data_IF_438249823879
#
_entry.id   IF_438249823879
#
_cell.length_a   1.000
_cell.length_b   1.000
_cell.length_c   1.000
_cell.angle_alpha   90.00
_cell.angle_beta   90.00
_cell.angle_gamma   90.00
#
_symmetry.space_group_name_H-M   'P 1'
#
loop_
_entity.id
_entity.type
_entity.pdbx_description
1 polymer ?
#
# COMPACT_ATOMS: atom_id res chain seq x y z
N UNK A 1 1.57 -5.21 21.91
CA UNK A 1 0.63 -5.03 21.18
C UNK A 1 0.75 -3.27 20.90
N UNK A 2 0.79 -2.92 19.41
CA UNK A 2 -0.04 -2.00 18.45
C UNK A 2 -1.22 -1.83 17.89
N UNK A 3 -1.54 -0.28 17.75
CA UNK A 3 -2.67 -0.16 17.24
C UNK A 3 -2.33 0.06 15.31
N UNK A 4 -3.23 -1.03 14.52
CA UNK A 4 -3.43 -0.26 13.41
C UNK A 4 -4.09 0.25 12.80
N UNK A 5 -4.05 1.47 12.52
CA UNK A 5 -5.13 2.20 12.32
C UNK A 5 -5.37 2.01 10.52
N UNK A 6 -5.76 0.99 10.22
CA UNK A 6 -5.76 0.59 8.90
C UNK A 6 -6.67 -0.71 8.83
N UNK A 7 -7.80 -0.14 7.76
CA UNK A 7 -8.28 -0.99 7.33
C UNK A 7 -8.13 -2.36 5.99
N UNK A 8 -6.98 -2.29 5.95
CA UNK A 8 -6.36 -3.42 4.63
C UNK A 8 -6.20 -4.69 5.16
N UNK A 9 -6.36 -5.67 4.86
CA UNK A 9 -6.49 -7.41 5.43
C UNK A 9 -5.15 -7.32 5.33
N UNK A 10 -4.21 -6.66 4.03
CA UNK A 10 -3.30 -7.17 3.48
C UNK A 10 -2.16 -6.90 4.36
N UNK A 11 -2.24 -5.56 5.30
CA UNK A 11 -1.31 -5.16 6.32
C UNK A 11 -1.22 -5.88 7.71
N UNK A 12 -2.87 -6.10 7.85
CA UNK A 12 -2.65 -6.88 8.96
C UNK A 12 -2.68 -8.67 9.12
N UNK A 13 -2.37 -9.24 7.73
CA UNK A 13 -1.67 -10.15 7.38
C UNK A 13 -0.23 -10.29 7.76
N UNK A 14 0.41 -9.15 7.27
CA UNK A 14 2.11 -9.09 7.05
C UNK A 14 1.82 -8.84 8.97
N UNK A 15 1.78 -7.98 9.50
CA UNK A 15 2.07 -8.31 11.20
C UNK A 15 1.80 -9.17 11.60
N UNK A 16 0.83 -10.31 11.19
CA UNK A 16 0.36 -11.55 12.41
C UNK A 16 1.67 -12.52 11.66
N UNK A 17 1.85 -12.44 10.00
CA UNK A 17 3.20 -13.24 9.48
C UNK A 17 4.02 -13.04 10.22
N UNK A 18 4.71 -11.83 10.80
CA UNK A 18 5.87 -12.30 11.74
C UNK A 18 5.74 -11.77 13.25
N UNK A 19 4.69 -12.08 13.77
CA UNK A 19 4.54 -12.41 15.15
C UNK A 19 3.96 -11.14 15.70
N UNK A 20 3.81 -9.86 15.56
CA UNK A 20 3.49 -8.54 16.01
C UNK A 20 2.33 -8.38 16.48
N UNK A 21 2.24 -8.20 17.73
CA UNK A 21 0.82 -8.33 18.26
C UNK A 21 0.19 -7.16 17.86
N UNK A 22 -1.06 -6.94 17.43
CA UNK A 22 -1.51 -5.57 17.44
C UNK A 22 -2.88 -5.95 17.54
N UNK A 23 -3.71 -5.05 17.35
CA UNK A 23 -5.47 -4.77 17.32
C UNK A 23 -5.65 -3.81 16.38
N UNK A 24 -6.59 -4.25 15.22
CA UNK A 24 -7.43 -3.35 13.83
C UNK A 24 -7.79 -2.52 14.15
N UNK A 25 -7.89 -1.19 13.77
CA UNK A 25 -8.80 -0.46 13.66
C UNK A 25 -9.08 0.04 12.26
N UNK A 26 -10.30 0.04 12.43
CA UNK A 26 -10.87 0.13 10.84
C UNK A 26 -11.62 1.58 10.23
N UNK A 27 -10.83 1.96 9.61
CA UNK A 27 -11.88 3.73 9.51
C UNK A 27 -12.07 3.69 8.06
N UNK A 28 -12.44 4.44 7.54
CA UNK A 28 -12.79 5.31 6.14
C UNK A 28 -11.95 6.66 6.16
N UNK A 29 -11.13 6.65 5.67
CA UNK A 29 -10.01 8.05 5.85
C UNK A 29 -10.38 8.72 4.17
N UNK A 30 -10.53 9.65 4.32
CA UNK A 30 -10.43 10.95 2.76
C UNK A 30 -9.19 10.93 2.84
N UNK A 31 -8.87 10.30 1.66
CA UNK A 31 -7.74 10.28 0.70
C UNK A 31 -7.66 11.65 -0.55
N UNK A 32 -8.54 12.19 -0.98
CA UNK A 32 -8.87 13.29 -1.63
C UNK A 32 -7.58 14.33 -1.65
N UNK A 33 -6.31 13.84 -1.61
CA UNK A 33 -5.51 14.81 -1.58
C UNK A 33 -5.22 15.40 -3.55
N UNK A 34 -4.62 16.76 -3.54
CA UNK A 34 -4.15 16.48 -4.50
C UNK A 34 -2.85 15.77 -5.34
N UNK A 35 -2.49 14.97 -6.40
CA UNK A 35 -1.38 14.23 -6.72
C UNK A 35 -0.27 15.47 -6.31
N UNK A 36 1.09 14.69 -5.79
CA UNK A 36 2.26 15.78 -6.40
C UNK A 36 2.96 14.54 -6.58
N UNK A 37 4.23 14.76 -6.21
CA UNK A 37 5.60 13.99 -6.17
C UNK A 37 5.11 12.76 -5.41
N UNK A 38 5.80 11.44 -5.94
CA UNK A 38 5.10 10.13 -5.33
C UNK A 38 5.61 10.30 -3.86
N UNK A 39 6.91 10.37 -3.69
CA UNK A 39 7.40 10.31 -2.02
C UNK A 39 6.19 11.58 -1.50
N UNK A 40 5.98 12.59 -1.33
CA UNK A 40 5.59 13.79 -0.95
C UNK A 40 4.25 13.23 -0.84
N UNK A 41 3.31 12.73 -1.56
CA UNK A 41 2.15 12.32 -1.84
C UNK A 41 2.17 11.27 -1.09
N UNK A 42 2.48 10.30 -0.70
CA UNK A 42 2.73 8.96 0.02
C UNK A 42 2.57 9.28 1.25
N UNK A 43 3.62 10.34 1.89
CA UNK A 43 3.36 10.79 3.35
C UNK A 43 2.38 11.77 3.44
N UNK A 44 1.77 12.95 2.74
CA UNK A 44 0.89 13.17 2.75
C UNK A 44 -0.39 12.22 3.05
N UNK A 45 -0.60 11.28 2.48
CA UNK A 45 -2.10 10.68 2.56
C UNK A 45 -1.77 10.15 4.00
N UNK A 46 -0.79 9.38 4.92
CA UNK A 46 -0.41 9.04 5.77
C UNK A 46 -0.29 9.88 7.09
N UNK A 47 -0.22 11.40 6.59
CA UNK A 47 -0.37 12.78 7.28
C UNK A 47 -1.87 12.85 7.84
N UNK A 48 -2.44 12.79 7.15
CA UNK A 48 -3.84 12.67 6.63
C UNK A 48 -4.87 12.20 7.46
N UNK A 49 -4.65 10.77 7.22
CA UNK A 49 -4.82 9.81 8.11
C UNK A 49 -4.75 9.84 9.20
N UNK A 50 -3.45 10.16 9.99
CA UNK A 50 -2.80 10.49 11.16
C UNK A 50 -3.80 11.61 11.82
N UNK A 51 -4.24 12.20 11.04
CA UNK A 51 -5.08 14.03 11.70
C UNK A 51 -6.28 13.40 12.09
N UNK A 52 -6.86 12.77 10.84
CA UNK A 52 -8.41 12.17 10.98
C UNK A 52 -8.96 11.22 12.14
N UNK A 53 -7.75 10.35 12.47
CA UNK A 53 -8.47 9.06 13.03
C UNK A 53 -7.69 10.05 14.42
N UNK A 54 -6.97 10.74 15.12
CA UNK A 54 -7.04 11.73 16.29
C UNK A 54 -8.10 12.52 16.10
N UNK A 55 -8.57 12.49 14.77
CA UNK A 55 -10.20 13.50 15.24
C UNK A 55 -10.80 13.31 15.63
N UNK A 56 -11.25 12.17 15.06
CA UNK A 56 -12.06 10.81 15.54
C UNK A 56 -12.32 10.30 16.78
N UNK A 57 -11.39 9.54 16.87
CA UNK A 57 -11.35 8.70 17.81
C UNK A 57 -10.72 9.14 19.12
N UNK A 58 -11.33 9.45 20.66
CA UNK A 58 -10.93 10.41 21.49
C UNK A 58 -10.32 9.08 22.47
N UNK A 59 -9.10 8.88 23.04
CA UNK A 59 -8.34 8.34 24.30
C UNK A 59 -7.02 8.14 23.88
N UNK A 60 -6.25 7.82 24.88
CA UNK A 60 -4.63 7.53 24.98
C UNK A 60 -4.91 6.24 24.10
N UNK A 61 -3.72 6.51 23.58
CA UNK A 61 -3.05 5.33 22.13
C UNK A 61 -1.78 5.26 22.73
N UNK A 62 -1.26 4.54 22.94
CA UNK A 62 0.21 4.43 23.72
C UNK A 62 1.14 4.28 22.05
N UNK A 63 0.52 2.95 21.25
CA UNK A 63 1.37 3.23 20.15
C UNK A 63 0.27 3.22 18.70
N UNK A 64 0.08 3.56 17.93
CA UNK A 64 -0.85 3.28 16.30
C UNK A 64 0.25 3.48 15.06
N UNK A 65 0.04 2.49 14.24
CA UNK A 65 0.62 2.55 13.40
C UNK A 65 -0.37 2.83 12.03
N UNK A 66 0.40 3.87 10.87
CA UNK A 66 -0.73 4.25 9.63
C UNK A 66 0.71 3.83 8.61
N UNK A 67 -0.11 3.59 7.68
CA UNK A 67 0.25 3.45 6.72
C UNK A 67 -0.59 3.35 5.41
N UNK A 68 -0.12 3.68 4.06
CA UNK A 68 -0.50 4.03 2.86
C UNK A 68 0.61 3.61 1.89
N UNK A 69 -0.04 3.12 0.33
CA UNK A 69 0.67 2.60 -0.41
C UNK A 69 0.41 3.28 -2.07
N UNK A 70 1.49 3.75 -2.51
CA UNK A 70 0.88 4.57 -3.69
C UNK A 70 1.83 3.32 -4.61
N UNK A 71 0.98 3.21 -6.23
CA UNK A 71 1.45 2.61 -7.44
C UNK A 71 1.91 3.63 -8.22
N UNK A 72 3.24 3.38 -9.10
CA UNK A 72 3.69 4.34 -10.18
C UNK A 72 3.69 3.55 -10.86
N UNK A 73 3.53 3.80 -12.06
CA UNK A 73 3.60 3.51 -13.78
C UNK A 73 3.26 4.12 -14.48
N UNK A 74 4.22 3.94 -15.41
CA UNK A 74 4.08 5.14 -16.50
C UNK A 74 3.82 6.74 -16.80
N UNK A 75 5.22 6.93 -15.42
CA UNK A 75 4.93 8.30 -14.92
C UNK A 75 3.34 8.87 -14.19
N UNK A 76 2.86 8.32 -13.69
CA UNK A 76 1.53 8.51 -12.91
C UNK A 76 1.08 7.95 -11.40
N UNK A 77 0.86 8.44 -10.56
CA UNK A 77 0.25 7.96 -9.35
C UNK A 77 -0.96 7.42 -9.64
N UNK A 78 -0.88 5.67 -9.21
CA UNK A 78 -1.78 4.82 -9.90
C UNK A 78 -2.95 4.48 -8.36
N UNK A 79 -3.84 4.97 -8.35
CA UNK A 79 -5.11 5.20 -7.08
C UNK A 79 -5.91 3.32 -7.32
N UNK A 80 -6.56 3.44 -6.74
CA UNK A 80 -7.66 2.45 -6.81
C UNK A 80 -8.35 2.30 -7.85
N UNK A 81 -8.61 1.39 -8.55
CA UNK A 81 -9.69 1.48 -10.02
C UNK A 81 -11.36 1.51 -9.69
N UNK A 82 -11.89 2.04 -9.91
CA UNK A 82 -13.32 2.13 -9.77
C UNK A 82 -14.06 1.32 -10.33
N UNK A 83 -13.95 1.06 -11.29
CA UNK A 83 -14.46 0.04 -12.62
C UNK A 83 -13.42 -1.05 -13.09
N UNK A 84 -13.77 -1.97 -13.65
CA UNK A 84 -12.84 -2.63 -14.87
C UNK A 84 -12.31 -2.34 -15.90
N UNK A 85 -12.79 -1.30 -16.74
CA UNK A 85 -11.98 -1.10 -17.35
C UNK A 85 -10.78 0.12 -16.91
N UNK A 86 -10.73 0.93 -15.67
CA UNK A 86 -10.18 1.76 -15.28
C UNK A 86 -8.70 0.86 -14.60
N UNK A 87 -9.04 -0.94 -13.86
CA UNK A 87 -8.62 -1.23 -13.38
C UNK A 87 -7.64 -1.69 -14.89
N UNK A 88 -8.17 -2.39 -15.97
CA UNK A 88 -7.64 -2.59 -17.25
C UNK A 88 -6.45 -1.75 -17.36
N UNK A 89 -6.70 -0.20 -17.77
CA UNK A 89 -5.70 0.62 -18.05
C UNK A 89 -4.82 1.15 -17.12
N UNK A 90 -5.12 0.57 -15.71
CA UNK A 90 -3.56 0.28 -14.93
C UNK A 90 -3.05 -0.63 -14.90
N UNK A 91 -3.31 -1.50 -15.44
CA UNK A 91 -2.37 -2.72 -15.87
C UNK A 91 -1.96 -3.00 -16.54
N UNK A 92 -2.50 -2.44 -17.84
CA UNK A 92 -1.94 -2.14 -19.47
C UNK A 92 -0.61 -0.99 -19.15
N UNK A 93 -0.64 0.25 -17.98
CA UNK A 93 0.25 0.77 -18.18
C UNK A 93 1.91 0.44 -17.10
N UNK A 94 1.25 -1.49 -16.57
CA UNK A 94 2.51 -1.65 -15.88
C UNK A 94 3.04 -3.29 -16.62
N UNK A 95 2.11 -3.45 -17.84
CA UNK A 95 2.02 -4.45 -18.36
C UNK A 95 3.91 -4.19 -19.45
N UNK A 96 4.72 -4.73 -18.89
CA UNK A 96 6.01 -5.24 -19.94
C UNK A 96 6.92 -3.72 -19.63
N UNK A 97 6.35 -3.11 -18.39
CA UNK A 97 6.94 -1.77 -17.90
C UNK A 97 7.56 -2.21 -16.40
N UNK A 98 7.84 -0.89 -16.17
CA UNK A 98 8.74 -0.89 -14.22
C UNK A 98 7.28 -0.28 -13.87
N UNK A 99 7.01 -0.99 -12.45
CA UNK A 99 6.39 0.13 -11.79
C UNK A 99 6.81 0.03 -10.33
N UNK A 100 6.63 1.18 -9.15
CA UNK A 100 7.35 1.05 -8.66
C UNK A 100 6.35 1.50 -7.20
N UNK A 101 6.45 0.96 -6.26
CA UNK A 101 5.11 0.93 -4.90
C UNK A 101 5.72 1.60 -3.98
N UNK A 102 5.27 2.90 -3.53
CA UNK A 102 5.78 3.72 -2.31
C UNK A 102 4.84 3.48 -1.07
N UNK A 103 5.50 2.80 -0.33
CA UNK A 103 4.59 2.83 0.92
C UNK A 103 5.39 3.71 2.22
N UNK A 104 4.43 4.21 2.56
CA UNK A 104 4.52 5.64 3.74
C UNK A 104 4.17 4.85 5.04
N UNK A 105 4.92 5.35 5.87
CA UNK A 105 4.25 4.68 7.15
C UNK A 105 4.25 5.62 8.46
N UNK A 106 3.67 5.68 9.25
CA UNK A 106 3.81 6.46 10.37
C UNK A 106 3.57 5.84 11.78
N UNK A 107 4.45 5.72 12.35
CA UNK A 107 4.46 5.29 13.81
C UNK A 107 4.42 6.18 15.05
N UNK A 108 3.00 6.26 15.34
CA UNK A 108 3.09 7.17 16.59
C UNK A 108 3.40 6.48 18.16
N UNK A 109 3.91 6.97 18.87
CA UNK A 109 4.39 6.29 20.59
C UNK A 109 4.10 7.70 21.36
N UNK A 110 3.80 7.11 22.85
CA UNK A 110 3.82 8.05 23.58
C UNK A 110 5.38 8.61 23.83
N UNK A 111 6.73 8.20 23.34
CA UNK A 111 7.84 8.49 23.51
C UNK A 111 8.43 9.33 22.31
N UNK A 112 7.92 8.76 20.87
CA UNK A 112 8.35 9.16 19.84
C UNK A 112 7.34 9.16 18.63
N UNK A 113 7.63 10.06 17.44
CA UNK A 113 6.92 9.88 16.01
C UNK A 113 8.25 9.98 14.76
N UNK A 114 7.93 8.41 13.95
CA UNK A 114 8.69 8.28 13.09
C UNK A 114 7.92 8.06 11.95
N UNK A 115 8.40 9.09 10.56
CA UNK A 115 7.69 8.66 9.35
C UNK A 115 8.78 7.88 8.62
N UNK A 116 8.36 6.67 7.92
CA UNK A 116 9.39 5.70 7.40
C UNK A 116 8.88 6.02 5.26
N UNK A 117 9.52 5.63 5.10
CA UNK A 117 8.90 5.59 3.22
C UNK A 117 10.04 4.80 2.41
N UNK A 118 9.41 3.85 1.83
CA UNK A 118 9.76 2.55 1.37
C UNK A 118 9.51 2.47 -0.33
N UNK A 119 10.59 1.94 -1.15
CA UNK A 119 10.02 1.45 -1.97
C UNK A 119 10.07 0.42 -2.73
N UNK A 120 9.58 -0.36 -3.19
CA UNK A 120 9.66 -0.94 -3.99
C UNK A 120 9.67 -1.46 -5.54
N UNK A 121 10.45 -1.52 -6.60
CA UNK A 121 9.95 -1.14 -7.63
C UNK A 121 10.16 -2.62 -8.27
N UNK A 122 9.55 -3.24 -9.54
CA UNK A 122 9.64 -4.42 -10.44
C UNK A 122 9.66 -4.17 -12.09
N UNK A 123 10.23 -4.32 -12.58
CA UNK A 123 10.17 -4.66 -14.10
C UNK A 123 9.04 -6.01 -14.15
N UNK A 124 8.38 -5.58 -15.22
CA UNK A 124 7.19 -7.21 -15.80
C UNK A 124 7.28 -7.34 -17.25
N UNK A 125 7.52 -8.27 -17.45
CA UNK A 125 7.11 -8.74 -18.81
C UNK A 125 5.89 -8.64 -19.05
N UNK A 126 5.21 -8.62 -20.63
CA UNK A 126 4.28 -8.05 -21.30
C UNK A 126 3.36 -9.53 -20.29
N UNK A 127 1.95 -8.52 -19.84
CA UNK A 127 0.90 -9.48 -19.62
C UNK A 127 0.02 -10.25 -20.61
N UNK A 128 0.30 -11.29 -20.15
CA UNK A 128 -0.62 -12.36 -21.37
C UNK A 128 -2.23 -11.64 -21.64
N UNK A 129 -3.00 -11.36 -22.28
CA UNK A 129 -4.33 -10.54 -22.14
C UNK A 129 -5.23 -11.68 -22.16
N UNK A 130 -4.90 -12.85 -22.01
CA UNK A 130 -6.24 -13.89 -21.49
C UNK A 130 -6.15 -13.81 -19.50
N UNK A 131 -5.25 -13.89 -19.13
CA UNK A 131 -5.00 -13.80 -17.95
C UNK A 131 -5.43 -12.75 -17.02
N UNK A 132 -4.96 -11.81 -17.87
CA UNK A 132 -5.24 -10.27 -17.72
C UNK A 132 -6.88 -10.11 -17.18
N UNK A 133 -7.45 -10.67 -18.59
CA UNK A 133 -8.95 -10.27 -18.21
C UNK A 133 -9.54 -11.91 -17.26
N UNK A 134 -8.84 -12.96 -16.86
CA UNK A 134 -9.48 -13.71 -15.95
C UNK A 134 -9.03 -12.82 -14.86
N UNK A 135 -8.12 -11.92 -14.97
CA UNK A 135 -7.81 -11.88 -13.14
C UNK A 135 -8.62 -10.42 -13.06
N UNK A 136 -8.92 -9.81 -14.25
CA UNK A 136 -9.62 -8.40 -13.94
C UNK A 136 -11.40 -9.36 -13.83
N UNK A 137 -11.59 -10.21 -14.15
CA UNK A 137 -13.20 -10.67 -13.75
C UNK A 137 -13.20 -11.56 -12.61
N UNK A 138 -12.44 -12.04 -11.91
CA UNK A 138 -12.12 -12.45 -10.65
C UNK A 138 -12.36 -11.31 -9.47
N UNK A 139 -12.36 -10.55 -9.90
CA UNK A 139 -12.49 -9.05 -9.12
C UNK A 139 -11.36 -8.68 -8.09
N UNK A 140 -10.37 -9.51 -8.04
CA UNK A 140 -8.99 -9.58 -6.95
C UNK A 140 -8.28 -8.36 -7.04
N UNK A 141 -8.87 -7.62 -7.93
CA UNK A 141 -8.14 -6.27 -8.15
C UNK A 141 -8.84 -5.33 -7.19
N UNK A 142 -9.74 -5.36 -7.31
CA UNK A 142 -10.65 -4.12 -6.06
C UNK A 142 -10.08 -3.94 -5.04
N UNK A 143 -10.31 -2.89 -4.54
CA UNK A 143 -9.73 -1.31 -3.09
C UNK A 143 -8.13 -1.95 -3.46
N UNK A 144 -7.20 -2.69 -4.23
CA UNK A 144 -5.53 -2.04 -4.36
C UNK A 144 -5.36 -1.28 -4.98
N UNK A 145 -4.79 -0.58 -4.78
CA UNK A 145 -3.54 0.52 -5.55
C UNK A 145 -2.92 0.08 -6.62
N UNK A 146 -3.16 0.36 -7.82
CA UNK A 146 -2.40 -0.23 -8.93
C UNK A 146 -3.32 -1.13 -9.31
N UNK A 147 -4.51 -1.68 -9.21
CA UNK A 147 -4.99 -3.06 -9.57
C UNK A 147 -3.99 -4.22 -8.96
N UNK A 148 -3.17 -3.93 -8.20
CA UNK A 148 -2.14 -4.72 -8.49
C UNK A 148 -1.96 -5.77 -7.28
N UNK A 149 -1.56 -6.89 -7.49
CA UNK A 149 -1.21 -8.11 -6.30
C UNK A 149 -0.30 -8.70 -6.91
N UNK A 150 0.87 -7.99 -6.14
CA UNK A 150 2.14 -8.75 -6.48
C UNK A 150 2.76 -9.99 -5.71
N UNK A 151 2.14 -10.68 -5.21
CA UNK A 151 1.89 -12.37 -4.73
C UNK A 151 0.95 -12.94 -5.50
N UNK A 152 0.39 -12.47 -6.29
CA UNK A 152 -0.94 -13.20 -6.75
C UNK A 152 -0.53 -12.95 -8.09
N UNK A 153 -1.86 -12.68 -9.46
CA UNK A 153 -1.74 -12.11 -11.14
C UNK A 153 0.14 -11.69 -11.47
N UNK A 154 0.18 -10.38 -10.46
CA UNK A 154 1.39 -9.88 -11.16
C UNK A 154 2.71 -11.14 -11.08
N UNK A 155 2.85 -11.94 -10.35
CA UNK A 155 3.52 -12.39 -9.75
C UNK A 155 4.56 -13.29 -11.14
N UNK A 156 3.95 -14.05 -11.60
CA UNK A 156 4.17 -14.75 -12.36
C UNK A 156 5.00 -14.03 -13.94
N UNK A 157 4.85 -12.09 -14.10
CA UNK A 157 5.41 -11.31 -14.90
C UNK A 157 6.23 -10.99 -13.71
N UNK A 158 6.48 -11.03 -13.08
CA UNK A 158 8.06 -9.94 -12.74
C UNK A 158 9.37 -11.12 -13.30
N UNK A 159 10.09 -9.80 -13.90
CA UNK A 159 11.54 -10.19 -14.46
C UNK A 159 12.50 -9.97 -13.38
N UNK A 160 12.24 -8.67 -12.83
CA UNK A 160 12.92 -8.17 -11.69
C UNK A 160 12.39 -7.11 -10.50
N UNK A 161 13.15 -7.35 -9.52
CA UNK A 161 12.60 -6.79 -7.94
C UNK A 161 14.06 -6.10 -7.67
N UNK A 162 13.41 -4.89 -6.98
CA UNK A 162 14.01 -4.56 -5.66
C UNK A 162 13.24 -4.07 -4.82
N UNK A 163 13.93 -3.71 -3.47
CA UNK A 163 13.10 -3.33 -2.46
C UNK A 163 12.79 -4.71 -1.76
N UNK A 164 11.83 -4.18 -0.39
CA UNK A 164 11.06 -5.79 -0.09
C UNK A 164 9.64 -5.85 -0.54
N UNK A 165 9.21 -7.22 -0.81
CA UNK A 165 7.86 -7.25 -0.71
C UNK A 165 7.03 -6.64 -0.42
N UNK A 166 7.26 -7.07 0.93
CA UNK A 166 6.37 -6.27 2.31
C UNK A 166 5.87 -5.32 1.83
N UNK A 167 6.70 -4.26 1.63
CA UNK A 167 6.97 -2.70 0.71
C UNK A 167 5.48 -2.58 -0.07
N UNK A 168 5.61 -3.85 -0.99
CA UNK A 168 5.21 -3.95 -2.14
C UNK A 168 3.69 -4.22 -1.95
N UNK A 169 3.15 -4.96 -1.15
CA UNK A 169 1.95 -5.47 -0.36
C UNK A 169 1.24 -4.73 0.37
N UNK A 170 1.87 -3.42 1.03
CA UNK A 170 1.90 -2.19 1.50
C UNK A 170 2.47 -1.81 2.79
N UNK A 171 3.16 -2.65 3.77
CA UNK A 171 4.06 -2.46 4.94
C UNK A 171 5.01 -2.86 5.49
N UNK A 172 6.44 -1.93 5.26
CA UNK A 172 7.61 -2.23 5.42
C UNK A 172 7.46 -2.90 6.61
N UNK A 173 7.82 -4.09 7.00
CA UNK A 173 7.76 -4.78 8.26
C UNK A 173 9.22 -4.41 9.19
N UNK A 174 10.33 -5.01 7.95
CA UNK A 174 11.29 -4.95 8.37
C UNK A 174 12.02 -3.63 8.58
N UNK A 175 11.48 -2.29 8.54
CA UNK A 175 11.80 -1.40 9.14
C UNK A 175 11.07 -1.50 10.27
N UNK A 176 9.48 -1.28 10.53
CA UNK A 176 8.48 -1.23 11.45
C UNK A 176 9.24 -1.74 12.70
N UNK A 177 9.87 -3.12 12.56
CA UNK A 177 10.57 -3.85 13.57
C UNK A 177 11.22 -3.20 14.67
N UNK A 178 12.41 -2.23 13.52
CA UNK A 178 12.96 -2.08 14.74
C UNK A 178 12.90 -0.81 16.06
N UNK A 179 11.36 -0.37 15.59
CA UNK A 179 10.88 0.76 16.78
C UNK A 179 9.73 -0.31 17.61
N UNK A 180 9.82 -1.60 17.24
CA UNK A 180 8.40 -2.08 17.97
C UNK A 180 9.48 -3.02 19.26
#
# INVERSE_FOLDING_TARGET
>A
MIILASSSPTRAKILSNFGVEFRQISMQYDENLPKCEPKSYAMNIVNEKSKQFFAKFKGEFDRVLFADSSVIAGGQILGKAKDINEARNILNLQSGSVASIYTAMKFISTKFKIDMLSVATYRFAKFDEKELEDYLQSGLWQGKAGAMMIEGFNKQYILQSHGNTSTAMGLDIENLKAFL
#
